data_IF_002796601852
#
_entry.id   IF_002796601852
#
_cell.length_a   1.000
_cell.length_b   1.000
_cell.length_c   1.000
_cell.angle_alpha   90.00
_cell.angle_beta   90.00
_cell.angle_gamma   90.00
#
_symmetry.space_group_name_H-M   'P 1'
#
loop_
_entity.id
_entity.type
_entity.pdbx_description
1 polymer ?
#
# COMPACT_ATOMS: atom_id res chain seq x y z
N UNK A 1 0.05 26.63 48.83
CA UNK A 1 0.54 25.39 49.07
C UNK A 1 -0.36 25.50 47.33
N UNK A 2 0.96 25.58 46.07
CA UNK A 2 0.38 25.52 45.09
C UNK A 2 0.35 23.86 44.70
N UNK A 3 -0.49 23.40 44.16
CA UNK A 3 -0.77 21.85 43.34
C UNK A 3 -0.16 21.74 42.32
N UNK A 4 1.06 21.97 41.87
CA UNK A 4 1.62 21.19 40.42
C UNK A 4 0.95 20.16 40.04
N UNK A 5 0.01 20.24 39.48
CA UNK A 5 -0.38 18.80 38.29
C UNK A 5 0.78 18.26 37.40
N UNK A 6 1.54 17.61 37.42
CA UNK A 6 2.23 17.06 36.45
C UNK A 6 1.04 16.26 35.54
N UNK A 7 0.87 16.52 34.32
CA UNK A 7 0.15 15.97 33.23
C UNK A 7 1.24 15.37 32.44
N UNK A 8 2.37 14.19 32.91
CA UNK A 8 2.65 13.30 31.95
C UNK A 8 1.86 13.06 30.90
N UNK A 9 1.61 13.92 29.68
CA UNK A 9 1.01 13.64 28.78
C UNK A 9 1.64 12.87 28.20
N UNK A 10 1.59 11.29 27.88
CA UNK A 10 2.31 10.10 27.00
C UNK A 10 1.18 10.35 25.93
N UNK A 11 2.18 11.66 24.72
CA UNK A 11 1.47 11.07 23.34
C UNK A 11 1.08 9.69 22.68
N UNK A 12 -0.07 9.31 22.64
CA UNK A 12 -0.50 7.64 22.63
C UNK A 12 0.31 8.07 20.75
N UNK A 13 0.91 7.01 21.02
CA UNK A 13 1.84 6.35 19.37
C UNK A 13 0.73 6.47 18.64
N UNK A 14 0.41 7.20 17.90
CA UNK A 14 -0.51 7.66 16.50
C UNK A 14 -0.44 6.36 15.60
N UNK A 15 -1.44 5.49 15.33
CA UNK A 15 -1.37 4.16 14.85
C UNK A 15 -1.57 4.96 13.01
N UNK A 16 -1.23 4.66 12.29
CA UNK A 16 -1.87 5.33 10.68
C UNK A 16 -3.01 4.64 10.61
N UNK A 17 -4.11 5.33 10.51
CA UNK A 17 -5.39 4.59 9.87
C UNK A 17 -5.54 4.56 8.93
N UNK A 18 -4.92 4.82 7.94
CA UNK A 18 -4.44 4.48 6.32
C UNK A 18 -3.92 2.94 6.35
N UNK A 19 -3.20 2.98 7.03
CA UNK A 19 -2.58 1.07 7.15
C UNK A 19 -3.85 -0.01 8.05
N UNK A 20 -4.41 0.79 9.05
CA UNK A 20 -5.44 0.10 9.47
C UNK A 20 -6.71 0.08 8.52
N UNK A 21 -6.81 0.38 7.89
CA UNK A 21 -8.00 0.28 6.92
C UNK A 21 -7.84 -0.56 5.85
N UNK A 22 -6.92 -0.28 5.43
CA UNK A 22 -6.12 -1.37 4.20
C UNK A 22 -5.73 -2.88 4.69
N UNK A 23 -5.62 -3.07 6.33
CA UNK A 23 -5.70 -4.15 6.89
C UNK A 23 -7.01 -4.65 6.81
N UNK A 24 -7.89 -3.83 7.40
CA UNK A 24 -9.42 -4.14 7.50
C UNK A 24 -9.98 -4.90 6.36
N UNK A 25 -9.68 -3.94 5.07
CA UNK A 25 -10.17 -4.58 3.68
C UNK A 25 -9.62 -6.17 3.66
N UNK A 26 -8.09 -6.13 4.48
CA UNK A 26 -7.42 -7.46 4.10
C UNK A 26 -8.19 -8.60 4.93
N UNK A 27 -8.15 -8.41 6.00
CA UNK A 27 -9.16 -9.20 6.94
C UNK A 27 -10.56 -9.55 6.44
N UNK A 28 -11.45 -8.66 6.08
CA UNK A 28 -12.66 -8.79 5.56
C UNK A 28 -12.76 -10.12 4.52
N UNK A 29 -11.41 -9.72 3.50
CA UNK A 29 -11.61 -10.43 2.52
C UNK A 29 -11.01 -11.72 2.36
N UNK A 30 -10.04 -12.40 3.54
CA UNK A 30 -10.07 -13.34 4.01
C UNK A 30 -10.28 -13.90 4.76
N UNK A 31 -12.09 -13.35 5.42
CA UNK A 31 -13.06 -14.54 5.63
C UNK A 31 -13.96 -14.90 4.74
N UNK A 32 -13.81 -14.73 3.52
CA UNK A 32 -14.74 -15.30 2.84
C UNK A 32 -14.38 -16.76 2.75
N UNK A 33 -15.06 -17.83 2.26
CA UNK A 33 -15.00 -19.07 1.61
C UNK A 33 -13.88 -19.20 0.60
N UNK A 34 -13.19 -20.49 0.64
CA UNK A 34 -12.08 -20.57 -0.63
C UNK A 34 -12.63 -20.64 -1.69
N UNK A 35 -12.16 -19.86 -3.11
CA UNK A 35 -12.68 -19.33 -4.42
C UNK A 35 -13.48 -18.05 -4.04
N UNK A 36 -13.99 -17.29 -3.10
CA UNK A 36 -14.67 -16.43 -3.27
C UNK A 36 -13.84 -15.19 -2.72
N UNK A 37 -12.36 -15.15 -2.30
CA UNK A 37 -11.72 -14.09 -2.07
C UNK A 37 -11.07 -14.25 -2.83
N UNK A 38 -10.85 -12.86 -3.06
CA UNK A 38 -9.67 -11.81 -4.63
C UNK A 38 -8.35 -11.87 -3.57
N UNK A 39 -7.95 -12.06 -2.21
CA UNK A 39 -7.09 -11.79 -1.93
C UNK A 39 -6.90 -12.72 -0.28
N UNK A 40 -6.18 -13.05 -0.14
CA UNK A 40 -5.72 -13.35 1.42
C UNK A 40 -4.26 -13.47 2.30
N UNK A 41 -4.82 -12.93 3.58
CA UNK A 41 -3.79 -12.34 4.39
C UNK A 41 -4.56 -12.67 5.81
N UNK A 42 -3.70 -13.96 6.22
CA UNK A 42 -4.06 -14.71 7.48
C UNK A 42 -3.82 -13.96 8.92
N UNK A 43 -3.07 -12.54 8.46
CA UNK A 43 -2.77 -11.86 9.84
C UNK A 43 -3.06 -10.66 9.87
N UNK A 44 -3.94 -10.09 8.78
CA UNK A 44 -4.41 -8.56 8.90
C UNK A 44 -5.21 -8.73 10.05
N UNK A 45 -5.91 -9.10 10.45
CA UNK A 45 -7.17 -9.10 11.43
C UNK A 45 -6.44 -8.54 12.77
N UNK A 46 -4.67 -9.23 12.72
CA UNK A 46 -3.78 -8.85 14.00
C UNK A 46 -3.36 -7.82 14.07
N UNK A 47 -3.60 -6.63 13.17
CA UNK A 47 -3.36 -5.34 12.87
C UNK A 47 -4.56 -4.49 13.18
N UNK A 48 -5.73 -4.70 13.69
CA UNK A 48 -7.00 -4.31 13.46
C UNK A 48 -7.10 -4.02 14.92
N UNK A 49 -7.99 -2.67 15.56
CA UNK A 49 -7.92 -2.28 16.59
C UNK A 49 -9.40 -2.48 17.02
N UNK A 50 -9.85 -3.05 18.02
CA UNK A 50 -10.85 -4.02 18.93
C UNK A 50 -12.24 -2.62 18.06
N UNK A 51 -12.13 -1.94 17.66
CA UNK A 51 -13.75 -1.16 17.08
C UNK A 51 -13.71 -1.55 15.34
N UNK A 52 -12.24 -1.74 14.97
CA UNK A 52 -12.81 -2.71 13.46
C UNK A 52 -12.81 -3.98 13.97
N UNK A 53 -12.40 -4.67 14.98
CA UNK A 53 -12.52 -6.53 14.98
C UNK A 53 -13.96 -6.40 15.19
N UNK A 54 -15.02 -5.37 15.82
CA UNK A 54 -16.35 -5.58 16.04
C UNK A 54 -17.07 -4.89 14.75
N UNK A 55 -16.75 -4.34 14.14
CA UNK A 55 -17.74 -3.95 12.65
C UNK A 55 -16.77 -5.09 11.41
N UNK A 56 -15.61 -5.51 11.81
CA UNK A 56 -15.61 -6.52 10.99
C UNK A 56 -17.15 -7.94 11.25
N UNK A 57 -17.20 -8.35 12.25
CA UNK A 57 -17.89 -9.39 12.90
C UNK A 57 -19.52 -8.44 12.23
N UNK A 58 -19.65 -7.54 12.42
CA UNK A 58 -21.06 -6.99 12.17
C UNK A 58 -21.49 -7.10 10.18
N UNK A 59 -20.17 -6.59 9.91
CA UNK A 59 -19.90 -7.00 8.21
C UNK A 59 -19.92 -8.39 8.03
N UNK A 60 -19.68 -8.70 8.61
CA UNK A 60 -19.55 -10.49 7.98
C UNK A 60 -21.01 -11.01 8.42
N UNK A 61 -21.95 -10.54 9.03
CA UNK A 61 -23.32 -10.86 9.16
C UNK A 61 -23.99 -10.49 8.12
N UNK A 62 -23.83 -8.94 8.02
CA UNK A 62 -24.24 -8.24 6.79
C UNK A 62 -23.53 -7.48 6.44
N UNK A 63 -23.14 -7.98 5.01
CA UNK A 63 -22.50 -7.62 4.40
C UNK A 63 -22.39 -6.04 3.41
N UNK A 64 -23.94 -5.98 3.95
CA UNK A 64 -24.72 -4.44 2.94
C UNK A 64 -24.36 -3.05 4.06
N UNK A 65 -23.47 -3.60 5.51
CA UNK A 65 -23.19 -2.52 5.97
C UNK A 65 -21.53 -2.02 5.49
N UNK A 66 -21.14 -2.93 4.86
CA UNK A 66 -19.58 -2.76 4.25
C UNK A 66 -19.83 -0.98 3.52
N UNK A 67 -18.99 0.16 3.83
CA UNK A 67 -19.35 1.54 2.62
C UNK A 67 -18.65 1.20 1.95
N UNK A 68 -18.93 1.69 0.35
CA UNK A 68 -18.26 1.65 -0.78
C UNK A 68 -17.68 0.80 -1.32
N UNK A 69 -18.37 -0.70 -1.46
CA UNK A 69 -17.87 -2.09 -1.76
C UNK A 69 -16.93 -1.88 -2.54
N UNK A 70 -17.17 -0.90 -4.02
CA UNK A 70 -16.36 -0.93 -5.00
C UNK A 70 -15.14 -0.56 -4.50
N UNK A 71 -14.78 0.23 -3.51
CA UNK A 71 -13.44 0.52 -3.38
C UNK A 71 -12.54 -0.08 -2.35
N UNK A 72 -13.70 -1.09 -1.35
CA UNK A 72 -12.73 -2.60 -1.04
C UNK A 72 -12.69 -3.76 -2.09
N UNK A 73 -13.16 -3.95 -3.34
CA UNK A 73 -12.90 -4.53 -4.43
C UNK A 73 -12.24 -4.53 -5.03
N UNK A 74 -11.58 -3.00 -4.90
CA UNK A 74 -10.38 -2.43 -5.81
C UNK A 74 -9.06 -2.53 -5.03
N UNK A 75 -9.04 -2.30 -3.42
CA UNK A 75 -8.31 -2.56 -3.04
C UNK A 75 -7.65 -3.82 -2.69
N UNK A 76 -8.98 -4.74 -2.40
CA UNK A 76 -8.74 -6.11 -2.62
C UNK A 76 -7.98 -6.96 -3.77
N UNK A 77 -8.45 -6.47 -5.23
CA UNK A 77 -7.45 -6.69 -6.22
C UNK A 77 -5.79 -5.92 -5.91
N UNK A 78 -6.08 -4.81 -5.72
CA UNK A 78 -4.91 -4.04 -5.22
C UNK A 78 -3.66 -5.16 -4.92
N UNK A 79 -3.97 -5.93 -3.45
CA UNK A 79 -2.71 -6.19 -3.02
C UNK A 79 -3.16 -7.68 -3.52
N UNK A 80 -3.91 -8.06 -4.47
CA UNK A 80 -3.46 -9.48 -5.28
C UNK A 80 -2.81 -9.22 -6.63
N UNK A 81 -3.02 -8.49 -7.15
CA UNK A 81 -2.15 -8.10 -8.15
C UNK A 81 -0.66 -8.01 -8.11
N UNK A 82 -0.70 -7.13 -6.55
CA UNK A 82 1.04 -6.71 -5.67
C UNK A 82 1.65 -8.06 -5.50
N UNK A 83 0.74 -9.08 -5.01
CA UNK A 83 1.11 -10.35 -4.28
C UNK A 83 1.70 -11.31 -5.43
N UNK A 84 0.90 -11.33 -6.66
CA UNK A 84 1.35 -12.18 -7.99
C UNK A 84 2.50 -11.79 -8.45
N UNK A 85 2.86 -10.13 -8.54
CA UNK A 85 4.02 -9.27 -8.84
C UNK A 85 5.16 -10.03 -8.19
N UNK A 86 4.85 -9.99 -7.21
CA UNK A 86 6.11 -10.25 -6.06
C UNK A 86 6.36 -11.54 -6.16
N UNK A 87 5.52 -12.25 -6.41
CA UNK A 87 5.67 -13.98 -6.33
C UNK A 87 6.72 -14.53 -8.17
N UNK A 88 5.83 -13.81 -9.12
CA UNK A 88 6.50 -13.85 -10.30
C UNK A 88 7.97 -13.55 -9.93
N UNK A 89 8.37 -12.01 -9.50
CA UNK A 89 9.67 -11.84 -9.08
C UNK A 89 10.72 -12.83 -8.43
N UNK A 90 9.79 -13.66 -7.44
CA UNK A 90 10.90 -14.87 -6.61
C UNK A 90 11.20 -15.08 -7.37
N UNK A 91 10.18 -15.96 -8.62
CA UNK A 91 10.26 -17.16 -9.37
C UNK A 91 11.54 -16.91 -10.18
N UNK A 92 11.47 -15.78 -10.84
CA UNK A 92 12.31 -14.61 -11.31
C UNK A 92 13.99 -14.54 -10.91
N UNK A 93 14.12 -15.01 -9.60
CA UNK A 93 15.26 -14.68 -9.08
C UNK A 93 15.43 -13.15 -8.39
N UNK A 94 14.50 -12.89 -8.16
CA UNK A 94 14.54 -12.14 -6.58
C UNK A 94 15.16 -12.00 -5.77
N UNK A 95 16.40 -10.83 -5.35
CA UNK A 95 17.26 -10.97 -4.37
C UNK A 95 16.83 -9.98 -3.47
N UNK A 96 15.90 -8.83 -3.40
CA UNK A 96 15.85 -7.99 -2.29
C UNK A 96 14.23 -7.47 -2.97
N UNK A 97 13.24 -7.62 -2.10
CA UNK A 97 11.85 -6.56 -1.83
C UNK A 97 12.63 -5.31 -1.20
N UNK A 98 11.64 -4.14 -1.51
CA UNK A 98 11.60 -2.88 -0.68
C UNK A 98 10.21 -2.12 -0.59
N UNK A 99 9.83 -2.15 0.53
CA UNK A 99 8.65 -1.93 0.93
C UNK A 99 8.28 -0.63 1.94
N UNK A 100 7.98 0.13 0.89
CA UNK A 100 8.28 1.76 1.02
C UNK A 100 6.76 2.50 1.28
N UNK A 101 6.79 2.99 2.64
CA UNK A 101 5.46 3.25 3.17
C UNK A 101 4.82 1.72 3.80
N UNK A 102 5.19 0.90 4.27
CA UNK A 102 5.49 -0.50 4.84
C UNK A 102 4.07 -0.87 5.42
N UNK A 103 3.94 0.21 6.07
CA UNK A 103 2.12 0.41 7.06
C UNK A 103 2.22 -0.99 7.95
N UNK A 104 1.07 -1.43 7.49
CA UNK A 104 0.44 -2.84 8.04
C UNK A 104 0.73 -4.27 7.10
N UNK A 105 1.62 -3.89 5.77
CA UNK A 105 1.90 -4.74 4.80
C UNK A 105 2.41 -6.00 5.57
N UNK A 106 2.28 -7.39 5.01
CA UNK A 106 2.54 -8.54 5.77
C UNK A 106 3.55 -9.42 4.51
N UNK A 107 3.70 -8.90 3.84
CA UNK A 107 3.98 -10.07 2.41
C UNK A 107 4.88 -10.12 2.74
N UNK A 108 6.03 -9.97 3.51
CA UNK A 108 7.41 -10.24 3.97
C UNK A 108 7.20 -11.24 5.26
N UNK A 109 5.82 -11.82 5.60
CA UNK A 109 5.87 -12.65 6.62
C UNK A 109 4.62 -14.13 5.67
N UNK A 110 4.27 -13.57 4.77
CA UNK A 110 2.77 -14.53 4.34
C UNK A 110 3.35 -15.01 3.07
N UNK A 111 4.47 -14.25 2.11
CA UNK A 111 4.55 -15.08 1.03
C UNK A 111 5.67 -15.84 0.84
N UNK A 112 5.38 -16.82 0.43
CA UNK A 112 6.25 -18.13 0.48
C UNK A 112 7.41 -17.58 -0.06
N UNK A 113 8.95 -17.89 0.14
CA UNK A 113 10.19 -18.04 -0.39
C UNK A 113 11.12 -16.65 -0.29
N UNK A 114 10.36 -15.53 0.01
CA UNK A 114 10.73 -14.48 0.32
C UNK A 114 11.40 -14.91 1.82
N UNK A 115 11.20 -15.79 3.10
CA UNK A 115 11.91 -15.77 4.10
C UNK A 115 13.40 -16.34 3.80
N UNK A 116 13.70 -17.50 2.82
CA UNK A 116 14.63 -18.29 3.13
C UNK A 116 15.14 -17.63 1.60
N UNK A 117 14.94 -16.43 0.74
CA UNK A 117 15.70 -16.31 -0.43
C UNK A 117 15.76 -14.57 -0.71
N UNK A 118 14.92 -13.87 -0.27
CA UNK A 118 14.81 -12.47 -0.25
C UNK A 118 15.12 -11.45 1.15
N UNK A 119 16.29 -10.87 0.60
CA UNK A 119 16.31 -9.81 1.76
C UNK A 119 14.99 -8.35 1.54
N UNK A 120 14.44 -8.62 2.72
CA UNK A 120 13.23 -7.63 3.20
C UNK A 120 13.55 -6.27 3.48
N UNK A 121 13.14 -4.88 2.61
CA UNK A 121 13.00 -4.09 3.54
C UNK A 121 12.06 -3.15 4.04
N UNK A 122 11.73 -3.37 5.46
CA UNK A 122 10.46 -2.39 5.20
C UNK A 122 10.60 -1.42 5.66
N UNK A 123 10.19 0.31 5.32
CA UNK A 123 10.72 1.66 4.95
C UNK A 123 9.24 2.54 5.70
N UNK A 124 8.97 2.97 6.63
CA UNK A 124 8.02 3.77 7.29
C UNK A 124 7.84 4.71 8.03
N UNK A 125 7.36 5.88 8.19
CA UNK A 125 7.59 5.94 9.95
C UNK A 125 7.50 5.57 11.12
N UNK A 126 8.43 6.60 11.76
CA UNK A 126 9.39 5.46 13.29
C UNK A 126 8.05 5.47 13.82
N UNK A 127 6.93 6.01 13.79
CA UNK A 127 5.78 5.66 14.81
C UNK A 127 4.66 4.48 14.12
N UNK A 128 4.43 4.58 13.08
CA UNK A 128 3.76 3.52 11.92
C UNK A 128 5.03 2.46 12.12
N UNK A 129 5.94 2.22 11.73
CA UNK A 129 7.18 0.56 12.02
C UNK A 129 6.97 0.12 13.58
N UNK A 130 7.10 1.20 14.41
CA UNK A 130 7.30 1.12 15.89
C UNK A 130 6.21 0.11 16.30
N UNK A 131 4.72 0.71 15.91
CA UNK A 131 3.80 0.08 16.09
C UNK A 131 3.51 -1.14 15.53
N UNK A 132 4.01 -1.66 14.10
CA UNK A 132 4.29 -2.96 13.76
C UNK A 132 5.10 -3.80 14.29
N UNK A 133 6.44 -3.29 14.52
CA UNK A 133 6.80 -4.03 15.22
C UNK A 133 6.34 -5.04 16.53
N UNK A 134 5.67 -3.88 17.07
CA UNK A 134 5.19 -4.44 18.39
C UNK A 134 4.31 -6.02 17.95
N UNK A 135 3.28 -5.48 17.24
CA UNK A 135 2.30 -6.46 16.85
C UNK A 135 3.12 -7.69 15.84
N UNK A 136 3.83 -7.28 15.41
CA UNK A 136 4.98 -8.66 14.47
C UNK A 136 5.67 -9.71 15.50
N UNK A 137 6.34 -8.80 16.88
CA UNK A 137 6.80 -9.35 18.42
C UNK A 137 5.52 -9.86 18.67
N UNK A 138 4.42 -9.57 19.04
CA UNK A 138 2.79 -10.73 19.84
C UNK A 138 2.39 -11.65 18.72
N UNK A 139 2.98 -11.89 17.03
CA UNK A 139 2.67 -12.73 16.06
C UNK A 139 3.06 -13.82 16.27
N UNK A 140 4.66 -13.38 16.50
CA UNK A 140 6.07 -14.40 16.25
C UNK A 140 7.17 -14.73 16.90
N UNK A 141 6.55 -13.91 18.43
CA UNK A 141 7.82 -13.91 19.28
C UNK A 141 8.72 -13.09 19.35
N UNK A 142 9.44 -13.09 18.17
CA UNK A 142 10.38 -12.19 18.02
C UNK A 142 10.31 -11.41 16.22
N UNK A 143 11.11 -10.12 16.30
CA UNK A 143 11.38 -10.00 14.69
C UNK A 143 11.93 -10.84 13.66
N UNK A 144 11.88 -11.40 12.54
CA UNK A 144 12.29 -12.22 11.54
C UNK A 144 13.47 -11.41 10.97
N UNK A 145 14.83 -12.58 10.80
CA UNK A 145 16.03 -11.52 10.95
C UNK A 145 16.04 -11.65 9.04
N UNK A 146 15.08 -12.03 8.12
CA UNK A 146 15.33 -11.99 6.94
C UNK A 146 14.78 -10.19 6.35
N UNK A 147 13.78 -9.76 7.49
CA UNK A 147 12.91 -8.35 7.42
C UNK A 147 14.10 -7.30 7.82
N UNK A 148 14.91 -5.91 7.20
CA UNK A 148 15.40 -5.05 8.16
C UNK A 148 13.93 -3.89 8.05
N UNK A 149 14.01 -3.16 9.18
CA UNK A 149 13.22 -2.36 9.54
C UNK A 149 13.69 -0.85 10.03
N UNK A 150 13.69 -0.28 8.61
CA UNK A 150 14.38 1.32 8.02
C UNK A 150 13.51 2.57 8.16
N UNK A 151 13.85 3.39 9.45
CA UNK A 151 12.84 4.19 9.66
C UNK A 151 12.94 5.62 9.22
N UNK A 152 12.40 5.86 8.73
CA UNK A 152 12.36 7.30 7.11
C UNK A 152 10.89 8.20 7.79
N UNK A 153 11.35 9.23 7.74
CA UNK A 153 10.16 10.43 7.25
C UNK A 153 10.63 10.42 6.19
N UNK A 154 9.76 10.01 5.02
CA UNK A 154 10.09 10.90 3.83
C UNK A 154 10.02 12.12 3.30
N UNK A 155 9.02 13.11 3.85
CA UNK A 155 9.23 14.46 3.65
C UNK A 155 10.87 15.14 4.22
N UNK A 156 11.37 14.57 5.10
CA UNK A 156 12.39 15.49 5.83
C UNK A 156 13.95 14.78 5.94
N UNK A 157 13.82 13.47 5.39
CA UNK A 157 14.93 12.24 5.84
C UNK A 157 15.30 11.88 4.11
N UNK A 158 16.82 11.44 3.55
CA UNK A 158 17.11 11.12 2.82
C UNK A 158 16.68 9.50 2.63
N UNK A 159 15.23 8.81 2.50
CA UNK A 159 15.91 7.59 2.28
C UNK A 159 16.37 6.39 1.82
N UNK A 160 17.08 7.35 0.46
CA UNK A 160 18.20 6.45 -0.38
C UNK A 160 19.68 6.27 0.76
N UNK A 161 19.49 7.12 1.57
CA UNK A 161 20.67 7.29 2.42
C UNK A 161 20.71 5.91 3.35
N UNK A 162 19.75 6.14 3.97
CA UNK A 162 19.13 5.27 5.08
C UNK A 162 18.99 3.97 4.89
N UNK A 163 18.74 3.53 3.44
CA UNK A 163 18.14 2.44 2.82
C UNK A 163 19.59 2.07 2.76
N UNK A 164 20.96 2.40 2.45
CA UNK A 164 21.95 1.97 2.20
C UNK A 164 23.03 1.42 3.33
N UNK A 165 22.39 2.73 4.01
CA UNK A 165 23.13 2.07 5.64
C UNK A 165 22.91 1.03 6.28
N UNK A 166 21.16 0.54 5.69
CA UNK A 166 20.89 -1.06 6.32
C UNK A 166 21.60 -1.40 5.52
N UNK A 167 22.22 -1.89 4.78
CA UNK A 167 22.74 -2.59 3.69
C UNK A 167 22.12 -3.36 2.48
N UNK A 168 21.46 -1.98 2.10
CA UNK A 168 20.98 -2.28 0.60
C UNK A 168 21.79 -2.28 -0.87
N UNK A 169 22.04 -3.51 -1.10
CA UNK A 169 22.66 -3.60 -2.42
C UNK A 169 22.35 -3.31 -3.52
N UNK A 170 23.00 -2.13 -4.24
CA UNK A 170 22.88 -1.51 -5.66
C UNK A 170 22.84 -2.30 -6.61
N UNK A 171 23.90 -3.69 -6.58
CA UNK A 171 23.85 -4.28 -7.37
C UNK A 171 23.00 -5.50 -7.61
N UNK A 172 21.95 -5.54 -6.54
CA UNK A 172 21.10 -6.75 -6.65
C UNK A 172 19.50 -6.88 -6.98
N UNK A 173 19.13 -7.92 -7.99
CA UNK A 173 17.60 -7.61 -8.27
C UNK A 173 16.91 -7.35 -7.58
N UNK A 174 16.42 -5.87 -7.72
CA UNK A 174 15.35 -5.52 -6.67
C UNK A 174 13.78 -5.30 -7.10
N UNK A 175 12.71 -5.50 -6.35
CA UNK A 175 11.52 -5.09 -6.55
C UNK A 175 11.24 -4.27 -5.65
N UNK A 176 11.19 -2.83 -5.65
CA UNK A 176 10.26 -1.66 -4.78
C UNK A 176 8.66 -1.38 -4.86
N UNK A 177 7.95 -1.90 -3.94
CA UNK A 177 6.57 -1.86 -3.65
C UNK A 177 6.50 0.02 -3.00
N UNK A 178 5.10 0.57 -3.54
CA UNK A 178 5.10 1.73 -3.42
C UNK A 178 3.06 2.04 -3.30
N UNK A 179 2.72 1.01 -2.40
CA UNK A 179 1.25 0.73 -2.05
C UNK A 179 0.78 1.30 -0.90
N UNK A 180 -0.15 2.44 -1.87
CA UNK A 180 -1.05 3.22 -1.14
C UNK A 180 0.09 4.34 -0.36
N UNK A 181 1.10 5.05 -1.08
CA UNK A 181 1.89 6.14 -0.37
C UNK A 181 2.10 6.81 -1.27
N UNK A 182 2.58 7.17 -2.95
CA UNK A 182 3.13 8.46 -3.05
C UNK A 182 2.24 9.66 -3.55
N UNK A 183 0.86 9.09 -3.71
CA UNK A 183 -0.05 10.58 -3.42
C UNK A 183 -0.31 11.25 -2.23
N UNK A 184 0.41 10.31 -1.07
CA UNK A 184 0.98 11.39 0.59
C UNK A 184 1.89 12.11 -0.20
N UNK A 185 2.39 11.86 -0.54
CA UNK A 185 3.92 12.24 -0.99
C UNK A 185 4.12 13.95 -1.59
N UNK A 186 5.00 14.82 -0.92
CA UNK A 186 5.07 16.34 -2.65
C UNK A 186 5.94 15.36 -3.26
N UNK A 187 5.76 16.23 -4.46
CA UNK A 187 5.98 15.89 -5.72
C UNK A 187 7.70 15.55 -6.09
N UNK A 188 8.14 16.65 -5.06
CA UNK A 188 9.92 16.56 -5.07
C UNK A 188 9.95 15.51 -4.46
N UNK A 189 9.28 14.73 -3.12
CA UNK A 189 10.15 13.48 -2.85
C UNK A 189 9.65 12.28 -3.68
N UNK A 190 8.68 12.01 -4.61
CA UNK A 190 8.29 11.41 -5.51
C UNK A 190 9.32 11.36 -6.72
N UNK A 191 9.84 12.53 -7.38
CA UNK A 191 10.98 12.74 -7.69
C UNK A 191 12.06 11.94 -7.52
N UNK A 192 12.72 12.37 -6.38
CA UNK A 192 13.72 11.97 -5.72
C UNK A 192 13.71 10.22 -5.19
N UNK A 193 12.76 10.10 -5.14
CA UNK A 193 12.67 8.48 -4.58
C UNK A 193 12.76 7.60 -6.11
N UNK A 194 12.62 7.88 -7.05
CA UNK A 194 12.03 6.95 -8.90
C UNK A 194 13.96 7.39 -9.15
N UNK A 195 14.17 8.70 -8.46
CA UNK A 195 15.64 8.68 -8.84
C UNK A 195 16.22 7.82 -8.68
N UNK A 196 16.58 8.26 -7.40
CA UNK A 196 17.19 7.00 -6.09
C UNK A 196 17.11 5.25 -6.85
N UNK A 197 16.04 4.99 -7.04
CA UNK A 197 15.69 3.58 -7.28
C UNK A 197 15.83 3.56 -8.76
N UNK A 198 16.16 3.90 -9.68
CA UNK A 198 16.95 3.83 -11.28
C UNK A 198 18.01 4.29 -11.11
N UNK A 199 18.64 4.71 -10.33
CA UNK A 199 20.26 4.77 -10.01
C UNK A 199 20.97 3.80 -9.48
N UNK A 200 20.58 3.25 -8.67
CA UNK A 200 20.95 2.58 -7.36
C UNK A 200 20.15 0.51 -7.09
N UNK A 201 19.64 0.31 -8.97
CA UNK A 201 19.10 -1.11 -8.71
C UNK A 201 19.70 -1.70 -9.58
N UNK A 202 19.90 -3.22 -9.22
CA UNK A 202 21.17 -3.88 -10.15
C UNK A 202 19.64 -4.47 -11.80
N UNK A 203 20.55 -4.84 -12.62
CA UNK A 203 19.54 -5.26 -13.71
C UNK A 203 18.75 -6.08 -13.06
N UNK A 204 17.45 -5.88 -13.89
CA UNK A 204 16.29 -6.65 -13.80
C UNK A 204 15.25 -6.02 -13.03
N UNK A 205 15.88 -5.29 -12.05
CA UNK A 205 15.16 -4.30 -11.00
C UNK A 205 13.80 -3.81 -11.41
N UNK A 206 12.59 -3.87 -10.44
CA UNK A 206 11.59 -3.32 -10.94
C UNK A 206 10.94 -2.28 -9.51
N UNK A 207 10.11 -1.23 -10.20
CA UNK A 207 8.98 -0.85 -9.30
C UNK A 207 7.11 -1.40 -9.41
N UNK A 208 6.48 -1.60 -8.41
CA UNK A 208 5.04 -1.51 -8.57
C UNK A 208 4.55 -0.61 -7.70
N UNK A 209 3.47 0.36 -7.90
CA UNK A 209 2.74 1.07 -7.12
C UNK A 209 1.52 1.30 -7.04
N UNK A 210 0.64 1.78 -7.30
CA UNK A 210 -0.51 2.71 -7.27
C UNK A 210 -0.71 3.84 -7.53
N UNK A 211 -1.73 4.90 -7.89
CA UNK A 211 -1.86 6.29 -8.10
C UNK A 211 -3.49 6.37 -8.51
N UNK A 212 -3.26 7.92 -8.68
CA UNK A 212 -4.29 8.62 -8.84
C UNK A 212 -4.64 9.38 -9.45
N UNK A 213 -4.93 9.96 -10.41
CA UNK A 213 -5.11 10.83 -11.43
C UNK A 213 -4.71 12.34 -10.74
N UNK A 214 -4.25 13.28 -11.16
CA UNK A 214 -4.51 14.53 -10.46
C UNK A 214 -4.93 15.21 -10.29
N UNK A 215 -6.34 15.09 -11.64
CA UNK A 215 -7.72 15.81 -11.39
C UNK A 215 -8.37 15.42 -9.89
N UNK A 216 -7.93 14.17 -9.41
CA UNK A 216 -8.66 13.24 -8.30
C UNK A 216 -8.27 14.30 -6.99
N UNK A 217 -6.98 15.36 -7.28
CA UNK A 217 -6.54 16.04 -5.88
C UNK A 217 -7.25 17.42 -6.11
N UNK A 218 -7.78 17.89 -6.85
CA UNK A 218 -8.25 19.15 -7.07
C UNK A 218 -9.66 19.35 -6.83
N UNK A 219 -10.26 18.43 -7.07
CA UNK A 219 -11.62 18.37 -7.30
C UNK A 219 -12.24 18.34 -5.89
N UNK A 220 -13.17 19.39 -5.83
CA UNK A 220 -14.45 19.89 -4.34
C UNK A 220 -15.56 19.01 -5.60
N UNK A 221 -15.48 19.10 -7.05
CA UNK A 221 -16.63 19.24 -7.45
C UNK A 221 -17.13 17.33 -8.11
N UNK A 222 -16.30 16.56 -7.64
CA UNK A 222 -16.94 15.38 -8.09
C UNK A 222 -17.22 14.53 -9.11
N UNK A 223 -16.14 14.67 -10.78
CA UNK A 223 -16.97 14.74 -11.76
C UNK A 223 -15.32 13.34 -12.34
N UNK A 224 -15.78 12.26 -12.18
CA UNK A 224 -14.89 11.60 -13.07
C UNK A 224 -15.38 11.59 -14.43
N UNK A 225 -14.51 11.52 -15.41
CA UNK A 225 -14.96 11.57 -17.10
C UNK A 225 -15.08 10.16 -17.02
N UNK A 226 -14.93 8.90 -16.69
CA UNK A 226 -15.82 7.93 -17.00
C UNK A 226 -16.32 7.12 -16.57
N UNK A 227 -17.31 6.43 -16.74
CA UNK A 227 -18.73 5.72 -16.40
C UNK A 227 -18.52 5.28 -14.58
N UNK A 228 -17.81 5.89 -13.24
CA UNK A 228 -17.99 5.96 -12.32
C UNK A 228 -19.64 6.15 -11.88
N UNK A 229 -20.09 5.45 -10.80
CA UNK A 229 -21.87 5.26 -10.62
C UNK A 229 -21.53 6.74 -9.39
N UNK A 230 -22.84 7.06 -9.37
CA UNK A 230 -22.86 8.13 -8.00
C UNK A 230 -22.13 8.13 -6.92
N UNK A 231 -22.34 6.63 -6.87
CA UNK A 231 -21.64 6.04 -5.49
C UNK A 231 -20.50 6.54 -5.13
N UNK A 232 -19.88 5.52 -6.00
CA UNK A 232 -18.27 5.76 -6.48
C UNK A 232 -17.76 6.84 -6.15
N UNK A 233 -18.07 7.73 -6.79
CA UNK A 233 -17.82 9.63 -6.59
C UNK A 233 -17.55 10.11 -5.48
N UNK A 234 -18.97 9.89 -4.05
CA UNK A 234 -19.17 10.10 -2.90
C UNK A 234 -18.34 9.18 -2.19
N UNK A 235 -17.83 8.22 -2.37
CA UNK A 235 -17.31 7.22 -1.90
C UNK A 235 -15.87 7.98 -1.80
N UNK A 236 -15.45 8.70 -2.89
CA UNK A 236 -13.83 8.60 -3.09
C UNK A 236 -13.77 10.06 -2.47
N UNK A 237 -14.97 11.27 -2.51
CA UNK A 237 -14.82 12.60 -1.70
C UNK A 237 -14.73 12.35 -0.54
N UNK A 238 -15.38 11.51 0.34
CA UNK A 238 -16.03 11.25 1.43
C UNK A 238 -14.11 10.61 2.14
N UNK A 239 -13.98 9.64 1.62
CA UNK A 239 -12.41 9.08 1.93
C UNK A 239 -11.65 10.15 1.39
N UNK A 240 -11.46 11.14 0.40
CA UNK A 240 -10.21 11.73 0.51
C UNK A 240 -10.14 13.37 1.33
N UNK A 241 -12.07 13.58 1.77
CA UNK A 241 -11.56 14.29 2.87
C UNK A 241 -11.50 13.67 4.20
N UNK A 242 -12.35 12.35 4.51
CA UNK A 242 -11.55 12.17 5.92
C UNK A 242 -10.05 11.91 5.78
N UNK A 243 -9.22 11.85 4.87
CA UNK A 243 -7.80 11.56 5.10
C UNK A 243 -7.27 12.54 5.31
N UNK A 244 -7.59 13.50 4.45
CA UNK A 244 -7.31 15.30 4.84
C UNK A 244 -7.54 15.50 6.45
N UNK A 245 -8.80 15.67 6.86
CA UNK A 245 -9.41 15.91 8.24
C UNK A 245 -7.98 14.66 9.19
N UNK A 246 -7.46 13.22 9.11
CA UNK A 246 -6.92 12.78 9.61
C UNK A 246 -5.26 13.08 9.54
N UNK A 247 -5.09 14.47 8.69
CA UNK A 247 -3.76 15.03 8.56
C UNK A 247 -2.98 14.17 7.33
N UNK A 248 -3.77 13.19 6.59
CA UNK A 248 -2.94 12.49 5.32
C UNK A 248 -3.72 12.76 4.27
N UNK A 249 -3.53 14.07 3.78
CA UNK A 249 -4.66 14.43 2.04
C UNK A 249 -3.37 14.52 1.20
N UNK A 250 -4.19 14.14 -0.32
CA UNK A 250 -3.46 13.63 -1.47
C UNK A 250 -2.88 15.13 -1.57
N UNK A 251 -0.99 14.55 -1.93
CA UNK A 251 -0.35 15.86 -2.38
C UNK A 251 0.32 15.43 -4.18
N UNK A 252 -0.02 14.43 -4.31
CA UNK A 252 0.47 14.11 -5.98
C UNK A 252 -0.30 13.20 -6.63
N UNK A 253 -1.11 13.10 -7.82
CA UNK A 253 -1.37 12.32 -8.85
C UNK A 253 -0.88 12.75 -10.11
N UNK A 254 -0.81 12.08 -10.86
CA UNK A 254 -0.69 11.57 -12.49
C UNK A 254 -1.52 12.37 -13.45
N UNK A 255 -1.41 13.12 -14.63
CA UNK A 255 -2.44 13.22 -15.47
C UNK A 255 -2.91 11.96 -16.24
N UNK A 256 -3.89 12.01 -16.44
CA UNK A 256 -4.37 10.97 -17.28
C UNK A 256 -3.79 11.06 -18.54
N UNK A 257 -3.25 9.63 -19.22
CA UNK A 257 -2.81 9.50 -20.16
C UNK A 257 -1.00 9.55 -19.87
N UNK A 258 -1.15 10.22 -18.79
CA UNK A 258 0.76 10.54 -18.75
C UNK A 258 1.99 9.46 -18.16
N UNK A 259 0.95 8.39 -17.44
CA UNK A 259 1.65 7.39 -16.73
C UNK A 259 2.78 7.04 -17.39
N UNK A 260 2.98 6.31 -18.75
CA UNK A 260 3.99 5.95 -19.51
C UNK A 260 5.34 6.63 -19.79
N UNK A 261 4.86 7.65 -19.93
CA UNK A 261 5.98 9.42 -20.16
C UNK A 261 5.97 9.58 -19.07
N UNK A 262 5.61 9.60 -17.84
CA UNK A 262 5.38 10.12 -16.62
C UNK A 262 6.88 8.93 -16.17
N UNK A 263 6.87 7.97 -16.15
CA UNK A 263 8.01 6.67 -15.60
C UNK A 263 8.62 6.62 -16.31
N UNK A 264 8.70 6.45 -17.80
CA UNK A 264 10.27 6.95 -19.16
C UNK A 264 10.69 7.81 -18.59
N UNK A 265 10.49 8.47 -18.83
CA UNK A 265 11.32 10.10 -18.74
C UNK A 265 12.45 9.69 -16.99
N UNK A 266 11.91 8.72 -16.78
CA UNK A 266 12.88 8.95 -14.95
C UNK A 266 13.70 7.26 -14.69
N UNK A 267 13.77 7.13 -15.78
CA UNK A 267 14.96 5.78 -16.62
C UNK A 267 14.07 4.53 -16.24
N UNK A 268 12.72 4.09 -16.44
CA UNK A 268 12.03 2.74 -16.11
C UNK A 268 11.35 2.69 -17.82
N UNK A 269 11.22 1.41 -17.87
CA UNK A 269 11.20 0.81 -19.73
C UNK A 269 9.94 -0.26 -18.72
N UNK A 270 10.16 -0.71 -20.20
CA UNK A 270 8.39 -1.93 -20.01
C UNK A 270 7.57 -1.44 -19.06
N UNK A 271 6.59 -0.12 -19.30
CA UNK A 271 5.74 0.19 -18.42
C UNK A 271 4.40 -0.41 -18.60
N UNK A 272 3.96 -1.02 -17.41
CA UNK A 272 2.56 -1.84 -17.61
C UNK A 272 1.80 -1.11 -16.95
N UNK A 273 0.63 -0.10 -17.17
CA UNK A 273 -0.65 0.46 -16.45
C UNK A 273 -1.97 -0.73 -16.34
N UNK A 274 -2.35 -0.96 -15.45
CA UNK A 274 -3.25 -1.77 -14.91
C UNK A 274 -4.39 -0.76 -14.01
N UNK A 275 -5.32 -1.22 -15.47
CA UNK A 275 -6.91 -0.13 -15.17
C UNK A 275 -7.82 -1.12 -14.32
N UNK A 276 -9.07 -0.45 -13.53
CA UNK A 276 -10.19 -1.18 -13.03
C UNK A 276 -10.46 -2.42 -13.76
N UNK A 277 -10.77 -2.23 -14.88
CA UNK A 277 -10.84 -3.06 -16.07
C UNK A 277 -10.23 -4.36 -15.92
N UNK A 278 -9.10 -4.21 -16.21
CA UNK A 278 -7.50 -5.18 -16.40
C UNK A 278 -7.89 -5.87 -15.10
N UNK A 279 -8.24 -5.88 -13.75
CA UNK A 279 -8.18 -6.08 -12.47
C UNK A 279 -9.13 -6.78 -11.99
N UNK A 280 -10.38 -6.38 -12.76
CA UNK A 280 -12.13 -7.07 -13.19
C UNK A 280 -12.06 -7.63 -14.05
N UNK A 281 -11.46 -7.62 -14.90
CA UNK A 281 -10.86 -9.17 -15.89
C UNK A 281 -10.75 -10.52 -15.25
N UNK A 282 -9.68 -9.63 -14.81
CA UNK A 282 -8.48 -10.86 -14.27
C UNK A 282 -8.98 -11.66 -13.11
N UNK A 283 -9.52 -10.79 -11.77
CA UNK A 283 -9.87 -11.44 -10.80
C UNK A 283 -11.33 -11.78 -10.51
N UNK A 284 -12.01 -10.79 -10.93
CA UNK A 284 -13.88 -10.78 -10.50
C UNK A 284 -14.39 -11.71 -11.27
N UNK A 285 -14.00 -13.40 -11.45
CA UNK A 285 -14.91 -13.73 -12.03
C UNK A 285 -15.54 -15.06 -11.44
N UNK A 286 -16.55 -15.68 -12.26
CA UNK A 286 -17.83 -16.83 -11.38
C UNK A 286 -18.42 -16.11 -10.69
N UNK A 287 -18.39 -16.44 -9.44
CA UNK A 287 -19.25 -16.11 -8.43
C UNK A 287 -18.98 -14.38 -7.87
N UNK A 288 -17.21 -14.15 -8.38
CA UNK A 288 -17.16 -12.74 -7.85
C UNK A 288 -17.59 -11.46 -8.77
N UNK A 289 -17.75 -12.16 -10.37
CA UNK A 289 -18.59 -11.27 -11.59
C UNK A 289 -18.76 -10.26 -11.10
N UNK A 290 -19.53 -9.92 -10.53
CA UNK A 290 -20.87 -9.31 -10.21
C UNK A 290 -20.41 -8.03 -8.86
N UNK A 291 -19.17 -8.47 -8.58
CA UNK A 291 -18.87 -7.41 -7.62
C UNK A 291 -18.68 -6.07 -7.99
N UNK A 292 -19.19 -4.87 -7.88
CA UNK A 292 -18.61 -3.85 -8.13
C UNK A 292 -17.05 -3.62 -7.97
N UNK A 293 -16.74 -2.80 -8.94
CA UNK A 293 -14.76 -1.71 -8.56
C UNK A 293 -15.21 -0.73 -8.76
N UNK A 294 -14.11 -0.03 -7.96
CA UNK A 294 -14.38 1.55 -8.70
C UNK A 294 -13.07 1.64 -9.58
N UNK A 295 -13.54 2.75 -10.52
CA UNK A 295 -12.81 3.34 -11.44
C UNK A 295 -11.48 3.99 -11.28
N UNK A 296 -11.42 4.87 -10.34
CA UNK A 296 -10.28 5.63 -9.58
C UNK A 296 -8.84 4.98 -8.96
N UNK A 297 -8.61 3.55 -9.06
CA UNK A 297 -7.62 2.76 -8.53
C UNK A 297 -6.62 2.40 -9.56
N UNK A 298 -5.55 3.09 -10.08
CA UNK A 298 -4.53 2.88 -11.18
C UNK A 298 -3.35 2.13 -10.45
N UNK A 299 -3.26 1.22 -11.31
CA UNK A 299 -1.63 0.38 -10.45
C UNK A 299 -0.49 0.07 -11.69
N UNK A 300 0.17 0.21 -11.66
CA UNK A 300 1.88 0.43 -12.83
C UNK A 300 2.70 -0.41 -12.17
N UNK A 301 3.42 -1.05 -12.81
CA UNK A 301 4.78 -1.43 -12.96
C UNK A 301 5.95 -1.68 -13.78
N UNK A 302 7.27 -1.37 -14.05
CA UNK A 302 7.70 -0.75 -14.51
C UNK A 302 9.48 -1.54 -14.35
N UNK A 303 10.32 -1.88 -15.35
CA UNK A 303 11.54 -2.24 -15.21
C UNK A 303 12.68 -0.91 -14.74
N UNK A 304 13.69 -1.28 -14.23
CA UNK A 304 15.07 -0.05 -14.14
C UNK A 304 15.62 -0.48 -15.48
N UNK A 305 16.24 0.40 -15.92
CA UNK A 305 16.97 0.44 -17.49
C UNK A 305 18.05 -0.05 -17.19
#
# INVERSE_FOLDING_TARGET
>A
MENKNFETGEKKKRSSITAENVAFVRALESCKPEGESICYDPYASRFLSQQYLMFMELAARDPSRIPFPGVHNSLSARVRYFDDFVKRSIDEGLEQLVILGAGYDTRAYRIEGLKDKVRVFEIDHPETQSVKMGKIKDIFGSLPDHVEYVSVDFETEDFGQRLLEHGYGRSRKTVFIMEGLIYYLPPKAVDEMLAFIAKNSGTGSAIIFDYVHESSIDRTDGICGVQCTACDQQAIKSAASDMAQQGEPYKFGIKEGMIEAFITKRGFSRVCNVTSEDYKKAYFRGINEKRPVCCLSYFVHAMVE
#
